data_IF_045667928641
#
_entry.id   IF_045667928641
#
_cell.length_a   1.000
_cell.length_b   1.000
_cell.length_c   1.000
_cell.angle_alpha   90.00
_cell.angle_beta   90.00
_cell.angle_gamma   90.00
#
_symmetry.space_group_name_H-M   'P 1'
#
loop_
_entity.id
_entity.type
_entity.pdbx_description
1 polymer ?
#
# COMPACT_ATOMS: atom_id res chain seq x y z
N UNK A 1 -32.28 -21.94 -3.20
CA UNK A 1 -32.74 -20.65 -2.75
C UNK A 1 -31.64 -20.09 -2.24
N UNK A 2 -31.76 -18.89 -3.18
CA UNK A 2 -30.06 -17.99 -3.75
C UNK A 2 -29.69 -17.62 -2.16
N UNK A 3 -28.47 -17.80 -1.93
CA UNK A 3 -27.76 -16.95 -1.17
C UNK A 3 -27.09 -14.89 -1.66
N UNK A 4 -28.49 -14.25 -2.28
CA UNK A 4 -28.51 -13.04 -2.92
C UNK A 4 -28.14 -12.37 -1.52
N UNK A 5 -27.24 -12.05 -1.37
CA UNK A 5 -26.02 -10.93 -1.03
C UNK A 5 -27.13 -9.80 -0.01
N UNK A 6 -27.01 -10.37 1.40
CA UNK A 6 -27.22 -9.34 2.46
C UNK A 6 -25.70 -8.59 2.67
N UNK A 7 -25.33 -8.15 1.91
CA UNK A 7 -23.76 -7.43 2.55
C UNK A 7 -24.08 -6.13 3.42
N UNK A 8 -25.21 -5.88 4.17
CA UNK A 8 -25.42 -4.71 5.29
C UNK A 8 -24.30 -4.70 5.95
N UNK A 9 -24.06 -6.19 6.43
CA UNK A 9 -23.28 -6.69 7.42
C UNK A 9 -21.82 -6.02 7.59
N UNK A 10 -21.72 -5.69 6.25
CA UNK A 10 -19.68 -5.16 5.67
C UNK A 10 -20.19 -3.58 5.91
N UNK A 11 -21.23 -2.66 5.94
CA UNK A 11 -21.38 -1.80 6.00
C UNK A 11 -21.48 -0.99 7.25
N UNK A 12 -22.20 -2.18 8.10
CA UNK A 12 -22.61 -2.18 10.02
C UNK A 12 -21.51 -2.29 10.20
N UNK A 13 -20.28 -3.41 10.51
CA UNK A 13 -19.18 -3.74 10.56
C UNK A 13 -18.28 -2.45 10.58
N UNK A 14 -17.83 -1.60 9.41
CA UNK A 14 -17.04 -0.62 9.15
C UNK A 14 -17.48 0.91 10.45
N UNK A 15 -19.01 0.69 9.76
CA UNK A 15 -19.21 1.69 10.73
C UNK A 15 -18.91 1.73 12.41
N UNK A 16 -19.31 0.23 12.42
CA UNK A 16 -19.02 -0.13 14.44
C UNK A 16 -17.57 0.35 14.11
N UNK A 17 -16.67 0.22 13.67
CA UNK A 17 -14.81 0.32 13.89
C UNK A 17 -14.60 1.94 13.83
N UNK A 18 -15.84 2.96 13.11
CA UNK A 18 -15.17 3.83 12.87
C UNK A 18 -16.34 4.28 14.03
N UNK A 19 -17.10 4.38 14.51
CA UNK A 19 -17.70 4.53 15.52
C UNK A 19 -16.63 5.07 16.90
N UNK A 20 -15.81 3.86 17.33
CA UNK A 20 -15.07 3.18 18.08
C UNK A 20 -14.21 3.98 18.57
N UNK A 21 -13.76 4.52 17.58
CA UNK A 21 -11.97 5.03 17.42
C UNK A 21 -11.05 3.65 17.13
N UNK A 22 -9.86 4.75 17.19
CA UNK A 22 -8.68 3.20 16.80
C UNK A 22 -7.47 3.82 17.35
N UNK A 23 -6.97 3.28 18.60
CA UNK A 23 -5.78 3.93 19.25
C UNK A 23 -4.99 2.25 19.44
N UNK A 24 -4.10 2.28 19.86
CA UNK A 24 -2.52 1.45 20.49
C UNK A 24 -2.77 0.26 20.63
N UNK A 25 -4.43 0.40 21.99
CA UNK A 25 -5.08 -0.60 22.52
C UNK A 25 -5.82 -1.77 21.43
N UNK A 26 -6.73 -0.77 20.86
CA UNK A 26 -7.71 -1.66 19.86
C UNK A 26 -7.35 -1.64 18.51
N UNK A 27 -5.99 -1.47 18.11
CA UNK A 27 -4.94 -1.31 16.94
C UNK A 27 -5.42 -2.93 15.91
N UNK A 28 -4.40 -3.92 16.65
CA UNK A 28 -4.66 -5.18 16.05
C UNK A 28 -5.94 -5.69 16.15
N UNK A 29 -6.65 -5.80 16.92
CA UNK A 29 -8.17 -6.18 16.73
C UNK A 29 -8.79 -5.76 15.69
N UNK A 30 -8.88 -4.30 15.64
CA UNK A 30 -9.29 -3.62 14.26
C UNK A 30 -8.80 -4.46 13.06
N UNK A 31 -7.35 -4.12 12.84
CA UNK A 31 -6.25 -4.80 11.83
C UNK A 31 -7.12 -6.22 10.89
N UNK A 32 -7.55 -6.65 12.03
CA UNK A 32 -7.56 -8.25 11.71
C UNK A 32 -9.03 -8.18 11.01
N UNK A 33 -10.40 -7.18 12.10
CA UNK A 33 -11.35 -6.69 11.70
C UNK A 33 -11.57 -6.78 10.02
N UNK A 34 -10.63 -5.23 9.94
CA UNK A 34 -10.75 -4.67 8.68
C UNK A 34 -9.95 -6.10 7.57
N UNK A 35 -9.04 -6.94 7.86
CA UNK A 35 -8.50 -7.62 7.32
C UNK A 35 -9.48 -9.01 6.57
N UNK A 36 -10.39 -9.29 7.55
CA UNK A 36 -11.88 -10.16 7.48
C UNK A 36 -12.70 -9.69 6.38
N UNK A 37 -13.34 -8.39 6.58
CA UNK A 37 -13.94 -7.10 5.69
C UNK A 37 -13.26 -7.07 4.32
N UNK A 38 -12.24 -6.63 4.22
CA UNK A 38 -11.65 -6.55 2.77
C UNK A 38 -11.78 -8.27 1.82
N UNK A 39 -11.09 -9.11 2.25
CA UNK A 39 -11.61 -9.87 1.59
C UNK A 39 -12.77 -10.43 1.12
N UNK A 40 -14.17 -9.61 1.08
CA UNK A 40 -14.95 -9.79 0.36
C UNK A 40 -15.25 -8.01 -0.12
N UNK A 41 -14.37 -7.15 -0.67
CA UNK A 41 -13.78 -6.83 -1.47
C UNK A 41 -14.83 -6.25 -2.92
N UNK A 42 -14.79 -7.83 -3.61
CA UNK A 42 -15.53 -7.97 -4.47
C UNK A 42 -16.78 -7.41 -4.46
N UNK A 43 -17.50 -7.65 -3.29
CA UNK A 43 -19.03 -7.13 -2.44
C UNK A 43 -19.17 -5.50 -2.21
N UNK A 44 -18.33 -5.04 -1.81
CA UNK A 44 -18.21 -3.59 -1.21
C UNK A 44 -19.44 -2.80 -2.39
N UNK A 45 -19.94 -1.79 -1.57
CA UNK A 45 -20.43 -0.50 -2.54
C UNK A 45 -19.63 0.35 -1.92
N UNK A 46 -20.32 1.69 -2.67
CA UNK A 46 -19.00 2.62 -2.51
C UNK A 46 -18.95 3.59 -0.80
N UNK A 47 -19.99 3.29 -0.30
CA UNK A 47 -19.90 3.73 0.88
C UNK A 47 -19.43 2.31 1.42
N UNK A 48 -18.81 1.60 1.74
CA UNK A 48 -18.22 0.42 1.80
C UNK A 48 -16.60 1.15 1.59
N UNK A 49 -16.15 1.32 0.66
CA UNK A 49 -15.33 1.64 0.34
C UNK A 49 -14.74 2.73 1.38
N UNK A 50 -14.85 3.97 1.23
CA UNK A 50 -15.01 5.34 1.50
C UNK A 50 -14.94 4.78 3.38
N UNK A 51 -15.77 3.65 4.17
CA UNK A 51 -15.61 3.80 5.54
C UNK A 51 -14.28 2.99 5.45
N UNK A 52 -13.89 1.73 4.89
CA UNK A 52 -12.70 1.48 4.92
C UNK A 52 -11.54 2.08 4.41
N UNK A 53 -11.73 2.88 3.82
CA UNK A 53 -10.34 3.98 3.64
C UNK A 53 -10.52 5.07 4.81
N UNK A 54 -11.50 5.38 5.20
CA UNK A 54 -11.25 6.15 6.62
C UNK A 54 -10.58 5.23 8.01
N UNK A 55 -10.96 3.84 8.14
CA UNK A 55 -10.69 3.48 9.28
C UNK A 55 -8.88 2.95 8.99
N UNK A 56 -8.54 2.66 7.27
CA UNK A 56 -7.12 2.64 7.04
C UNK A 56 -5.93 4.24 7.63
N UNK A 57 -6.94 5.35 7.08
CA UNK A 57 -6.71 6.38 7.28
C UNK A 57 -6.01 6.88 8.80
N UNK A 58 -7.09 5.96 9.90
CA UNK A 58 -6.61 6.01 11.15
C UNK A 58 -5.67 5.24 11.71
N UNK A 59 -5.62 4.32 11.19
CA UNK A 59 -4.60 2.91 11.26
C UNK A 59 -3.24 3.57 10.95
N UNK A 60 -2.95 4.55 9.71
CA UNK A 60 -1.52 4.64 9.13
C UNK A 60 -0.42 5.18 10.57
N UNK A 61 -0.64 5.92 11.44
CA UNK A 61 0.00 7.16 12.27
C UNK A 61 0.23 5.77 13.03
N UNK A 62 -0.38 4.62 13.57
CA UNK A 62 -0.54 3.68 14.56
C UNK A 62 0.56 2.66 14.05
N UNK A 63 0.71 2.17 12.91
CA UNK A 63 1.14 1.50 12.15
C UNK A 63 2.72 0.92 12.97
N UNK A 64 2.48 -0.34 13.37
CA UNK A 64 3.90 -1.00 13.71
C UNK A 64 4.39 -2.49 12.33
N UNK A 65 5.40 -3.06 13.05
CA UNK A 65 5.77 -3.77 11.25
C UNK A 65 4.80 -4.79 11.56
N UNK A 66 4.52 -5.37 12.75
CA UNK A 66 3.37 -6.66 12.69
C UNK A 66 1.85 -6.65 12.15
N UNK A 67 1.87 -4.97 12.09
CA UNK A 67 0.54 -4.66 11.32
C UNK A 67 0.74 -4.10 9.87
N UNK A 68 1.78 -3.30 9.76
CA UNK A 68 1.81 -3.35 8.47
C UNK A 68 1.35 -4.26 7.49
N UNK A 69 2.32 -5.65 7.74
CA UNK A 69 1.24 -6.59 6.64
C UNK A 69 -0.14 -6.41 6.93
N UNK A 70 -0.85 -6.63 7.96
CA UNK A 70 -2.42 -7.07 8.07
C UNK A 70 -2.80 -5.52 7.05
N UNK A 71 -1.79 -4.51 7.18
CA UNK A 71 -2.76 -3.44 6.74
C UNK A 71 -2.62 -3.62 5.33
N UNK A 72 -1.32 -3.67 4.50
CA UNK A 72 -1.49 -3.58 3.34
C UNK A 72 -1.88 -5.11 2.86
N UNK A 73 -2.25 -6.30 3.44
CA UNK A 73 -2.96 -7.24 3.02
C UNK A 73 -4.37 -6.62 2.69
N UNK A 74 -5.17 -5.84 3.59
CA UNK A 74 -6.52 -5.14 3.98
C UNK A 74 -6.71 -4.35 2.40
N UNK A 75 -5.66 -3.23 2.55
CA UNK A 75 -5.67 -2.56 0.58
C UNK A 75 -5.38 -3.53 -0.46
N UNK A 76 -4.25 -4.37 -0.51
CA UNK A 76 -3.95 -5.76 -1.62
C UNK A 76 -5.31 -6.05 -2.03
N UNK A 77 -6.54 -6.16 -0.95
CA UNK A 77 -7.95 -6.81 -1.50
C UNK A 77 -8.89 -6.05 -1.72
N UNK A 78 -8.77 -4.81 -1.20
CA UNK A 78 -9.99 -3.86 -1.60
C UNK A 78 -9.56 -3.25 -2.97
N UNK A 79 -8.35 -3.33 -2.91
CA UNK A 79 -8.21 -3.57 -4.43
C UNK A 79 -9.25 -4.25 -5.70
N UNK A 80 -9.37 -5.39 -4.93
CA UNK A 80 -10.28 -6.19 -5.72
C UNK A 80 -11.65 -5.48 -6.48
N UNK A 81 -11.74 -4.43 -5.65
CA UNK A 81 -13.61 -3.81 -5.73
C UNK A 81 -13.20 -3.78 -6.93
N UNK A 82 -14.68 -4.11 -7.46
CA UNK A 82 -14.86 -3.77 -9.09
C UNK A 82 -15.07 -1.85 -9.63
N UNK A 83 -14.22 -2.00 -10.64
CA UNK A 83 -13.73 -0.87 -10.66
C UNK A 83 -14.90 0.09 -11.16
N UNK A 84 -16.17 -0.45 -11.45
CA UNK A 84 -17.96 0.41 -11.15
C UNK A 84 -17.76 1.21 -9.57
N UNK A 85 -17.35 0.11 -8.83
CA UNK A 85 -17.86 0.92 -7.64
C UNK A 85 -16.96 1.71 -7.06
N UNK A 86 -15.36 1.29 -7.74
CA UNK A 86 -14.39 2.23 -7.23
C UNK A 86 -14.62 3.88 -7.78
N UNK A 87 -15.11 3.77 -9.32
CA UNK A 87 -15.61 5.14 -9.49
C UNK A 87 -16.81 5.43 -8.25
N UNK A 88 -17.55 5.14 -8.85
CA UNK A 88 -18.26 5.42 -8.04
C UNK A 88 -18.33 6.06 -6.03
N UNK A 89 -17.61 5.45 -5.81
CA UNK A 89 -17.06 6.05 -4.46
C UNK A 89 -15.49 6.94 -4.68
N UNK A 90 -14.92 6.98 -5.65
CA UNK A 90 -14.42 8.51 -6.06
C UNK A 90 -15.28 9.20 -6.08
N UNK A 91 -16.15 9.39 -6.90
CA UNK A 91 -17.29 10.49 -7.03
C UNK A 91 -17.86 11.10 -5.55
N UNK A 92 -18.19 10.27 -4.98
CA UNK A 92 -18.78 9.90 -3.56
C UNK A 92 -17.77 10.91 -2.49
N UNK A 93 -16.78 10.63 -2.61
CA UNK A 93 -15.69 10.81 -1.29
C UNK A 93 -14.18 10.73 -1.72
N UNK A 94 -14.09 10.86 -2.55
CA UNK A 94 -12.61 10.56 -3.02
C UNK A 94 -11.55 9.51 -2.74
N UNK A 95 -12.76 8.74 -2.28
CA UNK A 95 -11.97 7.53 -1.62
C UNK A 95 -10.61 6.43 -2.33
N UNK A 96 -10.61 6.62 -3.23
CA UNK A 96 -9.96 5.78 -4.14
C UNK A 96 -8.38 6.58 -4.44
N UNK A 97 -8.76 8.18 -4.05
CA UNK A 97 -7.58 8.96 -4.34
C UNK A 97 -7.14 8.93 -2.64
N UNK A 98 -7.69 8.99 -2.01
CA UNK A 98 -7.14 8.87 -0.25
C UNK A 98 -6.67 7.28 -0.18
N UNK A 99 -7.29 6.25 -0.57
CA UNK A 99 -6.97 5.15 -0.52
C UNK A 99 -4.82 5.32 -1.54
N UNK A 100 -5.01 5.82 -2.49
CA UNK A 100 -3.56 6.05 -2.92
C UNK A 100 -2.60 6.73 -2.39
N UNK A 101 -3.08 7.77 -1.96
CA UNK A 101 -2.88 8.37 -0.25
C UNK A 101 -1.68 7.84 0.68
N UNK A 102 -2.56 6.75 0.88
CA UNK A 102 -2.62 5.56 2.32
C UNK A 102 -1.45 4.84 1.50
N UNK A 103 -1.62 4.37 0.30
CA UNK A 103 -0.33 3.52 0.04
C UNK A 103 0.79 4.04 -0.25
N UNK A 104 0.75 5.19 -0.55
CA UNK A 104 2.21 6.12 -0.70
C UNK A 104 2.22 6.54 0.89
N UNK A 105 1.74 6.84 1.67
CA UNK A 105 1.93 7.32 3.26
C UNK A 105 2.80 6.08 4.12
N UNK A 106 2.51 4.68 3.67
CA UNK A 106 3.09 3.49 4.47
C UNK A 106 4.35 3.54 4.17
N UNK A 107 5.11 3.16 2.98
CA UNK A 107 6.37 3.20 2.55
C UNK A 107 7.47 3.94 3.93
N UNK A 108 6.84 4.98 3.96
CA UNK A 108 7.34 6.53 4.66
C UNK A 108 7.51 6.13 6.52
N UNK A 109 5.97 5.61 6.60
CA UNK A 109 6.24 5.50 8.46
C UNK A 109 6.69 4.24 8.69
N UNK A 110 6.69 3.43 8.03
CA UNK A 110 7.25 1.75 8.17
C UNK A 110 8.60 1.76 9.13
N UNK A 111 8.57 1.63 10.10
CA UNK A 111 9.91 1.09 11.07
C UNK A 111 10.78 0.50 9.89
N UNK A 112 12.02 0.91 10.05
CA UNK A 112 13.23 0.29 8.88
C UNK A 112 14.02 -0.65 9.96
N UNK A 113 13.97 -1.64 10.56
CA UNK A 113 14.91 -2.15 11.73
C UNK A 113 16.06 -2.69 10.98
N UNK A 114 16.25 -2.99 9.79
CA UNK A 114 16.97 -3.37 8.45
C UNK A 114 17.60 -2.30 7.43
N UNK A 115 18.39 -2.34 6.38
CA UNK A 115 18.67 -2.06 5.54
C UNK A 115 17.45 -0.85 4.65
N UNK A 116 17.11 -2.03 4.05
CA UNK A 116 15.85 -1.97 3.10
C UNK A 116 14.71 -2.69 4.32
N UNK A 117 12.80 -2.14 3.77
CA UNK A 117 12.46 -3.53 3.69
C UNK A 117 11.41 -3.75 2.45
N UNK A 118 10.68 -4.95 1.96
CA UNK A 118 9.87 -4.92 1.06
C UNK A 118 8.48 -6.08 1.80
N UNK A 119 7.15 -5.33 0.80
CA UNK A 119 6.36 -6.59 0.78
C UNK A 119 5.61 -6.84 -0.64
N UNK A 120 5.33 -8.22 -0.77
CA UNK A 120 4.72 -8.24 -2.28
C UNK A 120 3.34 -8.68 -1.91
N UNK A 121 2.20 -8.76 -2.46
CA UNK A 121 0.85 -9.05 -2.72
C UNK A 121 0.67 -9.40 -3.70
N UNK A 122 -0.77 -10.03 -4.23
CA UNK A 122 -1.13 -10.54 -5.46
C UNK A 122 -1.36 -9.13 -6.65
N UNK A 123 -1.59 -7.43 -5.65
CA UNK A 123 -2.22 -6.16 -6.43
C UNK A 123 -0.84 -4.73 -5.67
N UNK A 124 -0.77 -5.17 -4.73
CA UNK A 124 0.28 -4.58 -4.19
C UNK A 124 1.75 -4.96 -4.39
N UNK A 125 3.09 -4.10 -4.46
CA UNK A 125 4.22 -4.24 -3.92
C UNK A 125 4.63 -2.88 -3.01
N UNK A 126 5.33 -2.81 -2.25
CA UNK A 126 5.81 -1.72 -1.41
C UNK A 126 7.08 -2.07 -0.87
N UNK A 127 8.37 -1.13 -1.27
CA UNK A 127 9.94 -0.94 -0.63
C UNK A 127 10.01 -0.09 0.27
N UNK A 128 10.74 -0.07 1.05
CA UNK A 128 11.14 1.19 1.83
C UNK A 128 13.33 0.84 2.33
N UNK A 129 13.97 2.04 1.78
CA UNK A 129 15.14 1.72 1.98
C UNK A 129 15.62 3.06 2.55
N UNK A 130 16.48 3.39 3.89
CA UNK A 130 17.40 3.88 4.34
C UNK A 130 18.59 4.50 3.58
N UNK A 131 18.37 5.46 3.32
CA UNK A 131 19.67 6.13 2.27
C UNK A 131 20.55 7.01 3.58
N UNK A 132 21.76 7.03 3.03
CA UNK A 132 23.04 7.26 3.73
C UNK A 132 23.61 8.10 2.85
N UNK A 133 23.50 9.71 3.16
CA UNK A 133 24.14 10.55 2.12
C UNK A 133 25.63 10.40 1.32
N UNK A 134 26.25 10.21 2.39
CA UNK A 134 27.79 10.08 2.08
C UNK A 134 28.05 8.55 1.36
N UNK A 135 27.46 7.58 1.06
CA UNK A 135 27.85 6.65 0.63
C UNK A 135 26.46 6.19 -0.41
N UNK A 136 25.58 6.78 -0.68
CA UNK A 136 24.70 6.82 -1.87
C UNK A 136 24.95 6.05 -2.91
N UNK A 137 24.75 4.92 -3.60
CA UNK A 137 25.51 4.53 -4.83
C UNK A 137 24.31 4.22 -5.46
N UNK A 138 23.35 5.02 -5.85
CA UNK A 138 21.77 4.55 -6.57
C UNK A 138 20.83 3.46 -5.68
N UNK A 139 19.74 3.20 -6.35
CA UNK A 139 18.93 2.50 -5.98
C UNK A 139 18.27 1.63 -6.60
N UNK A 140 18.04 0.48 -6.96
CA UNK A 140 17.14 -0.35 -8.26
C UNK A 140 16.51 -0.90 -7.14
N UNK A 141 15.10 -0.76 -7.11
CA UNK A 141 13.62 -1.33 -7.10
C UNK A 141 12.98 -2.15 -7.96
N UNK A 142 12.84 -3.55 -7.58
CA UNK A 142 12.87 -4.53 -8.68
C UNK A 142 11.29 -5.58 -8.09
N UNK A 143 10.26 -5.86 -9.03
CA UNK A 143 9.18 -6.70 -8.72
C UNK A 143 8.72 -7.33 -9.94
N UNK A 144 8.32 -8.60 -9.45
CA UNK A 144 7.68 -9.73 -10.66
C UNK A 144 6.47 -9.96 -9.55
N UNK A 145 5.31 -9.94 -10.10
CA UNK A 145 4.10 -10.42 -9.52
C UNK A 145 4.20 -11.81 -9.63
N UNK A 146 4.93 -12.54 -10.17
CA UNK A 146 4.88 -14.14 -10.84
C UNK A 146 3.66 -14.42 -11.66
N UNK A 147 4.36 -15.27 -12.23
CA UNK A 147 3.02 -16.41 -13.32
C UNK A 147 2.50 -17.71 -12.25
N UNK A 148 2.36 -19.01 -13.11
CA UNK A 148 2.18 -20.02 -12.88
C UNK A 148 3.66 -20.80 -12.74
N UNK A 149 4.69 -19.89 -13.47
CA UNK A 149 6.04 -20.86 -13.32
C UNK A 149 7.28 -19.76 -12.61
N UNK A 150 6.85 -18.61 -12.21
CA UNK A 150 7.88 -17.55 -11.59
C UNK A 150 7.38 -17.10 -10.11
N UNK A 151 7.84 -17.59 -9.21
CA UNK A 151 7.55 -16.84 -7.62
C UNK A 151 7.23 -15.52 -7.79
N UNK A 152 5.99 -15.03 -7.03
CA UNK A 152 5.73 -13.55 -7.18
C UNK A 152 7.39 -13.19 -5.93
N UNK A 153 7.62 -12.09 -6.63
CA UNK A 153 9.23 -11.50 -5.67
C UNK A 153 9.23 -9.93 -5.79
N UNK A 154 9.87 -9.73 -4.96
CA UNK A 154 10.60 -7.90 -4.68
C UNK A 154 11.72 -7.86 -3.90
N UNK A 155 12.89 -6.96 -4.59
CA UNK A 155 13.92 -7.20 -4.18
C UNK A 155 14.29 -5.27 -3.99
N UNK A 156 15.26 -4.78 -3.61
CA UNK A 156 15.85 -3.49 -3.71
C UNK A 156 17.16 -4.08 -3.21
N UNK A 157 18.19 -2.89 -4.36
CA UNK A 157 19.63 -3.52 -4.56
C UNK A 157 19.96 -2.09 -4.23
N UNK A 158 20.75 -2.02 -2.92
CA UNK A 158 21.56 -0.38 -2.94
C UNK A 158 22.76 0.04 -3.79
N UNK A 159 22.09 -0.44 -5.01
CA UNK A 159 23.16 0.07 -6.58
C UNK A 159 22.00 0.15 -7.89
N UNK A 160 22.73 1.09 -7.97
CA UNK A 160 21.98 1.34 -9.54
C UNK A 160 22.29 0.44 -10.58
N UNK A 161 23.41 0.08 -10.74
CA UNK A 161 23.79 -0.93 -11.65
C UNK A 161 23.73 -2.76 -11.30
N UNK A 162 22.88 -2.90 -10.21
CA UNK A 162 22.59 -4.22 -10.00
C UNK A 162 22.23 -5.32 -11.12
N UNK A 163 21.98 -6.06 -11.53
CA UNK A 163 21.67 -7.00 -12.70
C UNK A 163 20.14 -7.83 -11.87
N UNK A 164 19.28 -6.56 -12.29
CA UNK A 164 17.92 -7.67 -12.61
C UNK A 164 17.67 -8.83 -13.04
N UNK A 165 16.61 -9.25 -12.51
CA UNK A 165 16.53 -10.66 -14.01
C UNK A 165 15.12 -9.64 -14.83
N UNK A 166 15.33 -10.57 -16.24
CA UNK A 166 15.15 -9.77 -16.64
C UNK A 166 13.47 -10.29 -17.10
N UNK A 167 12.79 -10.50 -15.87
CA UNK A 167 11.28 -11.50 -15.97
C UNK A 167 10.96 -10.11 -14.72
N UNK A 168 11.44 -9.53 -14.29
CA UNK A 168 10.59 -8.20 -13.57
C UNK A 168 10.87 -6.81 -14.19
N UNK A 169 10.04 -5.96 -13.83
CA UNK A 169 9.90 -4.83 -13.65
C UNK A 169 10.66 -3.69 -12.84
N UNK A 170 11.42 -2.94 -12.84
CA UNK A 170 12.22 -2.26 -11.87
C UNK A 170 12.27 -0.69 -12.46
N UNK A 171 12.18 0.19 -11.04
CA UNK A 171 12.80 1.12 -10.86
C UNK A 171 14.38 1.59 -10.92
N UNK A 172 15.54 2.01 -11.56
CA UNK A 172 16.84 2.30 -10.95
C UNK A 172 17.00 3.80 -10.69
N UNK A 173 17.24 4.08 -9.91
CA UNK A 173 17.85 5.30 -9.62
C UNK A 173 19.25 5.46 -9.36
N UNK A 174 19.92 6.59 -10.17
CA UNK A 174 21.27 6.40 -10.59
C UNK A 174 22.01 6.80 -9.37
N UNK A 175 23.26 6.74 -9.08
CA UNK A 175 24.20 7.18 -7.81
C UNK A 175 24.14 9.08 -8.20
N UNK A 176 23.66 9.76 -9.06
CA UNK A 176 23.91 10.85 -9.64
C UNK A 176 22.44 11.71 -8.62
N UNK A 177 21.39 10.84 -7.84
CA UNK A 177 20.51 11.38 -7.70
C UNK A 177 20.41 13.09 -6.70
N UNK A 178 21.28 12.51 -5.75
CA UNK A 178 21.08 13.25 -4.63
C UNK A 178 22.48 14.28 -4.75
N UNK A 179 23.27 14.42 -6.26
CA UNK A 179 24.18 15.69 -6.54
C UNK A 179 24.12 16.99 -6.31
N UNK A 180 22.63 17.12 -6.64
CA UNK A 180 22.43 18.55 -7.16
C UNK A 180 21.38 18.97 -5.63
N UNK A 181 20.96 18.45 -5.24
CA UNK A 181 20.11 18.37 -3.63
C UNK A 181 20.67 19.60 -2.48
N UNK A 182 19.98 20.52 -1.95
CA UNK A 182 20.62 21.71 -1.31
C UNK A 182 20.91 20.72 0.15
N UNK A 183 22.28 21.09 1.07
CA UNK A 183 22.63 20.26 2.51
C UNK A 183 21.67 20.49 3.06
N UNK A 184 20.57 21.09 3.13
CA UNK A 184 19.35 21.57 3.93
C UNK A 184 18.00 20.29 3.48
N UNK A 185 18.11 19.79 2.68
CA UNK A 185 17.07 18.98 1.92
C UNK A 185 17.76 17.64 2.07
N UNK A 186 19.08 17.17 2.06
CA UNK A 186 19.96 16.45 1.77
C UNK A 186 20.04 15.78 3.39
N UNK A 187 20.02 16.74 4.77
CA UNK A 187 19.94 16.73 6.19
C UNK A 187 18.52 15.96 6.51
N UNK A 188 17.75 16.11 5.70
CA UNK A 188 16.07 15.24 5.71
C UNK A 188 15.66 14.54 5.02
N UNK A 189 16.57 13.96 4.15
CA UNK A 189 16.64 12.86 3.40
C UNK A 189 16.99 11.70 4.31
N UNK A 190 15.95 10.81 4.40
CA UNK A 190 16.54 9.37 5.70
C UNK A 190 15.93 8.14 4.79
N UNK A 191 15.48 8.15 3.85
CA UNK A 191 14.87 7.23 2.82
C UNK A 191 14.40 7.66 1.61
N UNK A 192 13.95 6.03 0.92
CA UNK A 192 13.62 5.65 -0.30
C UNK A 192 12.04 4.71 -0.09
N UNK A 193 11.06 5.56 -0.72
CA UNK A 193 9.79 4.64 -1.13
C UNK A 193 9.49 4.12 -2.12
N UNK A 194 8.90 2.82 -1.95
CA UNK A 194 8.95 2.46 -3.94
C UNK A 194 7.44 2.00 -3.48
N UNK A 195 6.94 2.05 -4.61
CA UNK A 195 5.12 1.59 -4.20
C UNK A 195 5.41 0.88 -5.80
N UNK A 196 4.75 -0.52 -6.10
CA UNK A 196 3.99 -0.92 -7.41
C UNK A 196 2.54 -1.66 -7.34
N UNK A 197 2.17 -0.93 -8.51
CA UNK A 197 0.72 -1.69 -8.49
C UNK A 197 0.74 -2.91 -9.78
N UNK A 198 -0.10 -4.19 -9.88
CA UNK A 198 -0.25 -4.77 -10.81
C UNK A 198 -0.90 -4.29 -11.56
N UNK A 199 -2.20 -3.31 -11.69
CA UNK A 199 -3.06 -2.85 -12.51
C UNK A 199 -3.00 -1.39 -12.27
N UNK A 200 -3.66 -0.53 -13.18
CA UNK A 200 -3.47 0.69 -12.99
C UNK A 200 -4.75 1.63 -12.84
N UNK A 201 -5.31 -0.05 -12.31
CA UNK A 201 -6.89 0.72 -11.59
C UNK A 201 -7.28 1.62 -10.96
N UNK A 202 -6.64 1.72 -10.29
CA UNK A 202 -7.48 2.59 -9.28
C UNK A 202 -6.74 4.16 -9.84
N UNK A 203 -5.11 4.23 -10.72
CA UNK A 203 -4.77 5.55 -11.24
C UNK A 203 -6.10 6.12 -12.64
N UNK A 204 -6.57 5.20 -12.93
CA UNK A 204 -8.03 5.22 -14.20
C UNK A 204 -8.85 5.83 -13.45
N UNK A 205 -9.53 5.48 -12.03
CA UNK A 205 -10.77 5.68 -11.47
C UNK A 205 -10.29 6.95 -10.97
N UNK A 206 -9.06 7.53 -10.59
CA UNK A 206 -9.39 8.87 -10.11
C UNK A 206 -9.01 9.78 -11.30
N UNK A 207 -8.67 9.72 -12.50
CA UNK A 207 -8.91 10.57 -13.65
C UNK A 207 -10.26 10.96 -14.23
N UNK A 208 -11.36 10.04 -13.86
CA UNK A 208 -12.69 10.46 -14.54
C UNK A 208 -13.62 11.50 -13.24
#
# INVERSE_FOLDING_TARGET
MSQCNNTEWITGKLKNITTKGIDEENFEPVSTKLLNISEKSVYFKKEDVDLAVDVLKKMVPLISNVSVNITLLSINNMINTPEKILVEAEQFNRSVNRMLDIIETIPEQIPLEEQSVTALYSNLGIGAAKVEKDTFNGLTYAVSYGTNEIEARTEIHQDSDSNVDDTMDFISLPKSLLKHMKDEELLNLSRISMVSLRDDKLYRVTQI
#
